data_IF_098700628357
#
_entry.id   IF_098700628357
#
_cell.length_a   1.000
_cell.length_b   1.000
_cell.length_c   1.000
_cell.angle_alpha   90.00
_cell.angle_beta   90.00
_cell.angle_gamma   90.00
#
_symmetry.space_group_name_H-M   'P 1'
#
loop_
_entity.id
_entity.type
_entity.pdbx_description
1 polymer ?
#
# COMPACT_ATOMS: atom_id res chain seq x y z
N UNK A 1 3.82 28.59 11.69
CA UNK A 1 5.15 27.56 11.87
C UNK A 1 5.90 28.53 13.43
N UNK A 2 6.29 27.74 14.51
CA UNK A 2 7.50 28.08 15.40
C UNK A 2 8.57 28.02 15.32
N UNK A 3 9.51 28.96 15.47
CA UNK A 3 11.30 28.22 15.17
C UNK A 3 11.56 28.92 16.87
N UNK A 4 12.19 27.62 16.94
CA UNK A 4 13.34 27.85 18.29
C UNK A 4 14.65 27.79 17.66
N UNK A 5 15.80 29.01 18.12
CA UNK A 5 16.86 28.84 18.00
C UNK A 5 18.09 28.71 19.36
N UNK A 6 18.72 28.05 19.15
CA UNK A 6 19.64 28.02 20.38
C UNK A 6 20.97 28.92 20.16
N UNK A 7 20.96 29.87 21.23
CA UNK A 7 22.02 30.51 21.09
C UNK A 7 23.46 30.08 20.96
N UNK A 8 23.80 28.89 21.34
CA UNK A 8 25.45 28.43 20.79
C UNK A 8 25.31 27.45 21.39
N UNK A 9 25.65 25.79 20.83
CA UNK A 9 26.50 24.84 20.85
C UNK A 9 26.76 24.09 19.38
N UNK A 10 27.96 23.28 19.37
CA UNK A 10 27.88 22.71 17.76
C UNK A 10 26.72 21.65 18.25
N UNK A 11 26.23 21.29 17.31
CA UNK A 11 25.03 20.24 16.86
C UNK A 11 23.63 21.24 16.34
N UNK A 12 23.05 20.29 16.59
CA UNK A 12 21.47 20.88 16.52
C UNK A 12 20.72 22.76 16.20
N UNK A 13 21.80 23.13 15.16
CA UNK A 13 21.77 24.62 15.40
C UNK A 13 20.25 25.16 16.09
N UNK A 14 18.49 24.56 15.41
CA UNK A 14 17.48 24.91 14.62
C UNK A 14 15.95 24.15 15.23
N UNK A 15 15.21 24.12 16.00
CA UNK A 15 14.12 23.09 15.86
C UNK A 15 12.97 24.04 15.30
N UNK A 16 11.90 23.38 14.18
CA UNK A 16 11.07 24.06 13.35
C UNK A 16 10.03 22.99 14.30
N UNK A 17 8.56 23.88 14.81
CA UNK A 17 7.62 23.23 15.30
C UNK A 17 6.73 23.52 13.66
N UNK A 18 6.13 22.32 13.27
CA UNK A 18 5.53 22.36 12.18
C UNK A 18 4.16 22.08 12.25
N UNK A 19 2.83 22.41 12.26
CA UNK A 19 1.33 21.65 12.03
C UNK A 19 1.57 20.54 11.57
N UNK A 20 1.06 19.85 11.52
CA UNK A 20 1.20 18.58 10.93
C UNK A 20 -0.04 18.60 9.89
N UNK A 21 -1.29 19.45 10.21
CA UNK A 21 -2.43 19.38 9.70
C UNK A 21 -2.29 19.69 8.37
N UNK A 22 -1.30 20.91 8.91
CA UNK A 22 -0.72 21.90 7.61
C UNK A 22 0.24 21.24 6.62
N UNK A 23 0.85 20.05 7.16
CA UNK A 23 1.90 19.30 6.00
C UNK A 23 1.44 18.19 5.40
N UNK A 24 0.14 17.63 6.00
CA UNK A 24 -0.56 16.31 5.75
C UNK A 24 -2.25 16.69 6.04
N UNK A 25 -2.71 17.72 4.82
CA UNK A 25 -3.85 17.91 5.17
C UNK A 25 -4.74 16.68 5.12
N UNK A 26 -5.06 16.05 5.89
CA UNK A 26 -5.82 14.73 6.38
C UNK A 26 -7.05 14.60 5.49
N UNK A 27 -6.66 14.15 4.20
CA UNK A 27 -7.70 13.78 3.31
C UNK A 27 -8.74 12.83 3.83
N UNK A 28 -10.29 13.52 3.93
CA UNK A 28 -11.43 12.19 4.24
C UNK A 28 -11.62 11.40 4.32
N UNK A 29 -10.57 10.47 2.87
CA UNK A 29 -10.24 9.15 2.92
C UNK A 29 -9.16 9.13 3.93
N UNK A 30 -9.33 8.95 5.34
CA UNK A 30 -8.37 7.98 6.12
C UNK A 30 -9.27 6.59 6.11
N UNK A 31 -8.51 6.08 5.39
CA UNK A 31 -8.53 4.55 4.90
C UNK A 31 -7.77 3.54 6.33
N UNK A 32 -9.25 3.62 7.28
CA UNK A 32 -8.79 2.74 8.51
C UNK A 32 -8.21 1.86 8.20
N UNK A 33 -7.31 1.55 9.31
CA UNK A 33 -6.31 0.06 9.31
C UNK A 33 -7.62 -0.70 9.75
N UNK A 34 -6.72 -1.92 9.01
CA UNK A 34 -8.15 -3.08 9.11
C UNK A 34 -7.16 -3.75 10.57
N UNK A 35 -8.02 -4.76 10.61
CA UNK A 35 -7.65 -5.37 12.16
C UNK A 35 -5.92 -6.30 11.70
N UNK A 36 -6.23 -6.71 10.56
CA UNK A 36 -4.46 -7.58 10.00
C UNK A 36 -3.37 -6.36 9.98
N UNK A 37 -3.38 -5.15 9.89
CA UNK A 37 -2.94 -3.74 10.02
C UNK A 37 -2.17 -3.95 11.28
N UNK A 38 -3.60 -4.09 12.16
CA UNK A 38 -3.19 -3.57 13.66
C UNK A 38 -2.56 -4.84 14.28
N UNK A 39 -3.06 -5.91 14.05
CA UNK A 39 -2.44 -7.29 14.37
C UNK A 39 -0.78 -7.34 14.07
N UNK A 40 -0.21 -6.99 12.96
CA UNK A 40 0.78 -6.80 12.43
C UNK A 40 1.62 -5.67 12.78
N UNK A 41 0.94 -4.94 13.17
CA UNK A 41 1.51 -3.97 13.77
C UNK A 41 1.98 -4.30 15.54
N UNK A 42 1.46 -4.69 16.06
CA UNK A 42 1.44 -5.24 17.27
C UNK A 42 2.02 -6.26 17.45
N UNK A 43 2.48 -7.01 16.54
CA UNK A 43 3.55 -8.41 16.29
C UNK A 43 4.79 -7.67 16.56
N UNK A 44 5.00 -6.37 15.32
CA UNK A 44 6.23 -5.83 15.07
C UNK A 44 6.87 -4.99 16.45
N UNK A 45 5.99 -4.92 17.10
CA UNK A 45 6.23 -3.98 18.59
C UNK A 45 6.62 -4.73 19.25
N UNK A 46 6.02 -5.64 20.11
CA UNK A 46 6.07 -7.22 20.90
C UNK A 46 7.27 -7.36 20.22
N UNK A 47 7.70 -8.34 19.08
CA UNK A 47 8.74 -8.85 19.02
C UNK A 47 9.14 -8.71 17.75
N UNK A 48 10.01 -7.90 17.21
CA UNK A 48 10.46 -7.12 15.96
C UNK A 48 10.90 -8.35 15.08
N UNK A 49 12.10 -9.25 15.79
CA UNK A 49 12.69 -10.03 15.78
C UNK A 49 12.15 -11.28 14.66
N UNK A 50 10.87 -11.37 15.02
CA UNK A 50 10.35 -12.79 14.93
C UNK A 50 9.08 -12.61 13.31
N UNK A 51 8.31 -11.57 13.40
CA UNK A 51 7.41 -10.87 12.45
C UNK A 51 7.94 -10.01 11.40
N UNK A 52 7.88 -10.92 10.60
CA UNK A 52 8.35 -10.65 9.08
C UNK A 52 7.35 -9.15 8.46
N UNK A 53 8.49 -8.36 8.04
CA UNK A 53 7.27 -7.27 6.84
C UNK A 53 6.14 -7.74 6.49
N UNK A 54 5.18 -6.96 6.15
CA UNK A 54 3.68 -6.87 6.36
C UNK A 54 3.57 -8.45 5.07
N UNK A 55 4.14 -7.97 3.96
CA UNK A 55 3.76 -9.16 2.96
C UNK A 55 3.69 -10.64 3.70
N UNK A 56 5.20 -10.85 4.51
CA UNK A 56 5.32 -12.27 4.69
C UNK A 56 4.83 -12.39 5.97
N UNK A 57 4.63 -11.72 6.85
CA UNK A 57 3.10 -11.53 7.69
C UNK A 57 1.38 -11.83 6.91
N UNK A 58 1.70 -11.36 5.98
CA UNK A 58 0.26 -11.48 5.44
C UNK A 58 0.52 -13.33 4.67
N UNK A 59 1.36 -13.42 4.10
CA UNK A 59 1.71 -14.80 3.36
C UNK A 59 1.43 -16.01 4.72
N UNK A 60 1.73 -15.60 5.77
CA UNK A 60 2.06 -16.62 7.02
C UNK A 60 0.54 -16.27 7.53
N UNK A 61 -0.27 -15.49 7.19
CA UNK A 61 -2.00 -15.08 7.90
C UNK A 61 -2.88 -15.74 7.19
N UNK A 62 -2.60 -15.76 5.80
CA UNK A 62 -3.43 -16.34 4.23
C UNK A 62 -3.03 -17.93 4.20
N UNK A 63 -1.89 -18.17 5.09
CA UNK A 63 -1.38 -19.35 3.93
C UNK A 63 -2.33 -20.58 4.41
N UNK A 64 -2.94 -20.90 5.49
CA UNK A 64 -4.43 -22.01 5.38
C UNK A 64 -5.67 -21.64 4.44
N UNK A 65 -5.43 -20.45 3.74
CA UNK A 65 -6.65 -19.83 2.86
C UNK A 65 -6.35 -21.00 1.19
N UNK A 66 -6.99 -21.55 0.77
CA UNK A 66 -7.37 -22.05 -0.84
C UNK A 66 -6.95 -20.63 -1.69
N UNK A 67 -5.53 -21.02 -2.19
CA UNK A 67 -5.33 -19.82 -3.23
C UNK A 67 -6.31 -20.77 -4.81
N UNK A 68 -6.86 -20.07 -5.04
CA UNK A 68 -6.95 -20.01 -6.23
C UNK A 68 -6.27 -19.66 -7.64
N UNK A 69 -5.77 -20.66 -8.17
CA UNK A 69 -4.79 -20.07 -9.07
C UNK A 69 -5.54 -19.31 -10.68
N UNK A 70 -5.13 -18.30 -10.86
CA UNK A 70 -5.97 -17.39 -11.45
C UNK A 70 -5.00 -17.42 -12.70
N UNK A 71 -5.91 -18.42 -13.74
CA UNK A 71 -5.00 -17.99 -15.33
C UNK A 71 -4.92 -17.24 -15.83
N UNK A 72 -3.92 -16.75 -16.70
CA UNK A 72 -3.77 -15.68 -17.40
C UNK A 72 -3.98 -16.21 -18.71
N UNK A 73 -5.19 -16.22 -19.44
CA UNK A 73 -5.55 -16.19 -20.60
C UNK A 73 -4.96 -15.25 -21.96
N UNK A 74 -4.17 -15.89 -22.66
CA UNK A 74 -3.89 -14.71 -23.93
C UNK A 74 -4.65 -14.65 -24.94
N UNK A 75 -5.71 -13.37 -24.93
CA UNK A 75 -6.23 -13.47 -26.12
C UNK A 75 -5.66 -13.25 -27.48
N UNK A 76 -6.37 -14.19 -28.94
CA UNK A 76 -6.03 -14.07 -29.72
C UNK A 76 -5.54 -12.82 -30.44
N UNK A 77 -4.53 -12.48 -31.27
CA UNK A 77 -4.01 -11.92 -31.74
C UNK A 77 -4.88 -11.35 -32.75
N UNK A 78 -6.05 -10.25 -32.88
CA UNK A 78 -6.92 -10.04 -33.85
C UNK A 78 -6.45 -8.24 -34.29
N UNK A 79 -6.15 -8.30 -35.68
CA UNK A 79 -5.99 -7.28 -36.95
C UNK A 79 -6.94 -6.37 -36.84
N UNK A 80 -7.80 -5.94 -35.59
CA UNK A 80 -8.98 -4.88 -35.31
C UNK A 80 -8.23 -4.14 -34.69
N UNK A 81 -9.16 -2.46 -35.11
CA UNK A 81 -8.92 -1.58 -34.18
C UNK A 81 -8.96 -1.49 -32.72
N UNK A 82 -8.28 -1.49 -31.70
CA UNK A 82 -8.22 -1.45 -30.47
C UNK A 82 -9.64 -1.08 -29.43
N UNK A 83 -10.24 0.35 -30.64
CA UNK A 83 -11.16 1.02 -30.22
C UNK A 83 -12.58 0.52 -30.34
N UNK A 84 -13.02 -0.56 -31.55
CA UNK A 84 -14.00 -1.20 -31.99
C UNK A 84 -14.47 -1.82 -31.01
N UNK A 85 -15.66 -1.85 -29.88
CA UNK A 85 -16.14 -2.46 -29.02
C UNK A 85 -16.57 -3.98 -29.61
N UNK A 86 -17.05 -3.90 -30.84
CA UNK A 86 -17.18 -5.69 -31.87
C UNK A 86 -16.25 -6.42 -31.77
N UNK A 87 -15.10 -5.81 -31.93
CA UNK A 87 -13.53 -6.39 -31.71
C UNK A 87 -13.65 -6.79 -30.52
N UNK A 88 -14.03 -6.26 -29.33
CA UNK A 88 -13.32 -6.91 -27.69
C UNK A 88 -14.63 -8.19 -27.34
N UNK A 89 -15.93 -8.02 -27.82
CA UNK A 89 -16.78 -8.76 -27.71
C UNK A 89 -16.51 -9.73 -28.57
N UNK A 90 -16.19 -10.01 -29.79
CA UNK A 90 -15.73 -10.92 -30.64
C UNK A 90 -14.87 -11.86 -30.33
N UNK A 91 -13.41 -11.05 -29.73
CA UNK A 91 -12.51 -11.79 -29.05
C UNK A 91 -12.99 -13.07 -27.74
N UNK A 92 -13.56 -12.44 -26.86
CA UNK A 92 -13.90 -13.17 -25.57
C UNK A 92 -14.65 -13.96 -25.96
N UNK A 93 -15.96 -13.63 -26.88
CA UNK A 93 -16.83 -14.68 -27.33
C UNK A 93 -16.31 -15.93 -27.94
N UNK A 94 -14.98 -16.06 -28.77
CA UNK A 94 -14.98 -17.07 -29.10
C UNK A 94 -13.64 -17.91 -28.45
N UNK A 95 -13.12 -17.43 -27.34
CA UNK A 95 -12.45 -18.15 -26.63
C UNK A 95 -12.91 -19.20 -25.25
#
# INVERSE_FOLDING_TARGET
MKHFNKKSVIGMASITICNLNALFPLSEIITRPSISDLLWLYGKWSNPSSIQGWSGFMEQATNHLRVETTAIFYLPFVNAPPNDYDTVCSVLSSS
#
